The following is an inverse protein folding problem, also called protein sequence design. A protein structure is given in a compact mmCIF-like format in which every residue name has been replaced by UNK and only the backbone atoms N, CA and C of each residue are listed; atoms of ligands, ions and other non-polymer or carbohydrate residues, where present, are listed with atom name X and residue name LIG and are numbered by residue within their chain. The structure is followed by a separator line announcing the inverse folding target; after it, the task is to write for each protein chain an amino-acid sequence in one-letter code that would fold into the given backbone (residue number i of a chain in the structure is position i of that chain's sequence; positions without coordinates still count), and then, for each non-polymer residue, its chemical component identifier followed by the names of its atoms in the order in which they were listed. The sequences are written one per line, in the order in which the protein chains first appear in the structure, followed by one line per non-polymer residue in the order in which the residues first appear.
data_IF_220638782802
#
_entry.id   IF_220638782802
#
_cell.length_a   1.000
_cell.length_b   1.000
_cell.length_c   1.000
_cell.angle_alpha   90.00
_cell.angle_beta   90.00
_cell.angle_gamma   90.00
#
_symmetry.space_group_name_H-M   'P 1'
#
loop_
_entity.id
_entity.type
_entity.pdbx_description
1 polymer ?
#
# COMPACT_ATOMS: atom_id res chain seq x y z
N UNK A 1 24.24 -6.49 -15.87
CA UNK A 1 22.70 -7.15 -14.64
C UNK A 1 22.55 -5.90 -13.79
N UNK A 2 23.11 -5.01 -14.18
CA UNK A 2 23.15 -3.45 -12.92
C UNK A 2 21.48 -3.45 -12.66
N UNK A 3 21.04 -2.83 -14.22
CA UNK A 3 19.92 -1.49 -14.22
C UNK A 3 18.74 -1.98 -13.50
N UNK A 4 17.85 -3.60 -14.39
CA UNK A 4 16.71 -4.26 -13.75
C UNK A 4 16.59 -4.76 -12.25
N UNK A 5 17.55 -4.84 -11.59
CA UNK A 5 17.78 -4.75 -10.03
C UNK A 5 17.20 -3.85 -9.69
N UNK A 6 17.60 -2.15 -9.70
CA UNK A 6 17.18 -1.28 -9.05
C UNK A 6 15.78 -0.24 -9.73
N UNK A 7 15.55 -1.41 -10.87
CA UNK A 7 14.18 -0.97 -11.30
C UNK A 7 13.41 -1.86 -10.16
N UNK A 8 13.49 -2.80 -10.09
CA UNK A 8 12.49 -4.03 -9.17
C UNK A 8 12.39 -3.18 -7.39
N UNK A 9 13.56 -2.63 -7.05
CA UNK A 9 13.77 -2.47 -5.71
C UNK A 9 12.78 -1.52 -5.75
N UNK A 10 12.87 -0.27 -6.88
CA UNK A 10 12.23 1.13 -6.88
C UNK A 10 10.66 1.05 -6.69
N UNK A 11 10.39 -0.25 -7.32
CA UNK A 11 9.02 -1.07 -7.52
C UNK A 11 8.30 -1.00 -6.54
N UNK A 12 9.03 -2.33 -5.26
CA UNK A 12 9.09 -2.33 -4.22
C UNK A 12 8.86 -1.34 -3.39
N UNK A 13 9.57 -0.73 -3.24
CA UNK A 13 9.28 0.68 -2.70
C UNK A 13 7.92 1.26 -2.70
N UNK A 14 7.59 1.98 -3.77
CA UNK A 14 6.34 2.29 -4.65
C UNK A 14 5.26 1.66 -4.14
N UNK A 15 5.21 -0.07 -4.23
CA UNK A 15 3.66 -0.39 -3.77
C UNK A 15 4.47 -0.26 -1.95
N UNK A 16 5.12 -0.21 -1.56
CA UNK A 16 5.30 -0.52 -0.18
C UNK A 16 4.51 1.10 0.43
N UNK A 17 4.85 1.87 0.00
CA UNK A 17 4.64 3.45 0.17
C UNK A 17 2.96 3.72 -0.10
N UNK A 18 2.75 2.98 -1.23
CA UNK A 18 1.24 3.10 -1.93
C UNK A 18 0.42 2.63 -0.82
N UNK A 19 0.51 1.36 -0.64
CA UNK A 19 -0.21 0.59 0.73
C UNK A 19 -0.26 1.35 2.27
N UNK A 20 0.66 2.21 2.51
CA UNK A 20 0.83 2.30 3.97
C UNK A 20 -0.09 3.92 3.99
N UNK A 21 0.05 4.80 2.79
CA UNK A 21 -0.64 5.99 1.72
C UNK A 21 -2.09 5.64 2.29
N UNK A 22 -2.96 4.07 1.58
CA UNK A 22 -4.13 4.10 1.52
C UNK A 22 -4.55 2.81 2.84
N UNK A 23 -3.68 2.44 3.63
CA UNK A 23 -4.35 2.08 5.06
C UNK A 23 -4.18 3.35 5.64
N UNK A 24 -3.76 4.32 5.86
CA UNK A 24 -3.18 5.70 6.32
C UNK A 24 -4.74 6.28 6.29
N UNK A 25 -5.60 6.50 5.21
CA UNK A 25 -6.18 7.43 4.47
C UNK A 25 -7.47 6.57 5.07
N UNK A 26 -8.18 5.20 4.55
CA UNK A 26 -9.33 4.25 5.15
C UNK A 26 -9.01 4.45 6.30
N UNK A 27 -7.88 4.65 7.58
CA UNK A 27 -8.23 4.43 8.82
C UNK A 27 -8.42 5.98 9.42
N UNK A 28 -8.03 7.12 8.65
CA UNK A 28 -8.38 8.34 9.12
C UNK A 28 -9.61 8.69 8.97
N UNK A 29 -10.06 8.41 7.83
CA UNK A 29 -11.39 8.98 7.23
C UNK A 29 -12.68 8.28 8.30
N UNK A 30 -12.69 7.49 9.21
CA UNK A 30 -13.12 6.99 10.32
C UNK A 30 -12.37 6.55 11.49
N UNK A 31 -12.21 6.98 12.64
CA UNK A 31 -11.52 6.97 13.49
C UNK A 31 -12.06 5.60 14.79
N UNK A 32 -13.34 5.83 14.78
CA UNK A 32 -14.03 4.76 15.44
C UNK A 32 -14.77 3.52 14.75
N UNK A 33 -15.18 3.16 13.71
CA UNK A 33 -15.99 2.35 12.83
C UNK A 33 -15.27 1.70 11.72
N UNK A 34 -14.50 2.24 11.01
CA UNK A 34 -13.41 1.89 10.09
C UNK A 34 -11.70 1.62 10.20
N UNK A 35 -11.56 1.88 11.67
CA UNK A 35 -10.36 1.67 12.11
C UNK A 35 -9.81 -0.06 11.48
N UNK A 36 -9.22 -0.65 10.66
CA UNK A 36 -8.51 -1.66 10.52
C UNK A 36 -7.25 -1.98 11.06
N UNK A 37 -7.22 -3.01 11.67
CA UNK A 37 -5.48 -2.94 12.17
C UNK A 37 -4.60 -3.98 10.89
N UNK A 38 -5.46 -4.16 9.92
CA UNK A 38 -4.65 -4.67 8.81
C UNK A 38 -5.08 -4.50 7.76
N UNK A 39 -4.68 -4.19 6.25
CA UNK A 39 -4.72 -3.65 5.47
C UNK A 39 -5.84 -4.06 4.61
N UNK A 40 -6.26 -2.76 4.56
CA UNK A 40 -8.12 -3.68 4.41
C UNK A 40 -8.61 -4.33 3.09
N UNK A 41 -9.56 -4.92 2.43
CA UNK A 41 -9.61 -5.79 1.72
C UNK A 41 -10.10 -4.43 0.71
N UNK A 42 -10.47 -3.87 0.61
CA UNK A 42 -10.22 -2.99 -0.78
C UNK A 42 -8.48 -2.25 -1.34
N UNK A 43 -8.12 -1.98 -0.21
CA UNK A 43 -6.80 -1.92 -0.82
C UNK A 43 -5.66 -3.01 -1.07
N UNK A 44 -6.17 -3.78 -1.03
CA UNK A 44 -5.57 -5.26 -1.35
C UNK A 44 -6.36 -5.83 -2.86
N UNK A 45 -7.42 -5.20 -3.12
CA UNK A 45 -7.70 -5.07 -4.77
C UNK A 45 -7.23 -4.16 -5.19
N UNK A 46 -6.44 -3.17 -4.70
CA UNK A 46 -5.97 -2.20 -5.70
C UNK A 46 -4.10 -2.52 -6.16
N UNK A 47 -3.54 -4.04 -5.76
CA UNK A 47 -3.03 -5.03 -6.25
C UNK A 47 -2.90 -5.27 -7.37
N UNK A 48 -3.70 -5.23 -8.18
CA UNK A 48 -3.77 -5.76 -9.65
C UNK A 48 -2.58 -5.46 -10.50
N UNK A 49 -1.75 -4.65 -10.39
CA UNK A 49 -0.74 -3.78 -11.00
C UNK A 49 1.01 -4.77 -10.87
#
# INVERSE_FOLDING_TARGET
MGIKRISVKVKKTIVILTKKMAYLEANTACPLWSYQPSIPECVKKLRKF
#
